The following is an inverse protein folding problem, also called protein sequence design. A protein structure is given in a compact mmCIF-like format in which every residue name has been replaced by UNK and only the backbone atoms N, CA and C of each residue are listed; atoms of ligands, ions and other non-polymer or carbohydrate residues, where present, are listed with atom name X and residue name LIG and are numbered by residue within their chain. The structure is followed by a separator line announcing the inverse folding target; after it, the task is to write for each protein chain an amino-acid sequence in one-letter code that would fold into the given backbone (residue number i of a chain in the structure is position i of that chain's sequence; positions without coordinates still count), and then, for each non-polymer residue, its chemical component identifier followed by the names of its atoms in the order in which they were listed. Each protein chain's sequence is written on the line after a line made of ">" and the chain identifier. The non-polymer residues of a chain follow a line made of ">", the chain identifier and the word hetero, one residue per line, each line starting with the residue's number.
data_IF_068021940037
#
_entry.id   IF_068021940037
#
_cell.length_a   1.000
_cell.length_b   1.000
_cell.length_c   1.000
_cell.angle_alpha   90.00
_cell.angle_beta   90.00
_cell.angle_gamma   90.00
#
_symmetry.space_group_name_H-M   'P 1'
#
loop_
_entity.id
_entity.type
_entity.pdbx_description
1 polymer ?
#
# COMPACT_ATOMS: atom_id res chain seq x y z
N UNK A 1 7.52 32.38 4.54
CA UNK A 1 5.91 31.56 4.41
C UNK A 1 5.63 30.74 2.23
N UNK A 2 6.89 31.29 1.77
CA UNK A 2 6.88 30.79 0.67
C UNK A 2 6.95 29.34 0.38
N UNK A 3 8.18 28.50 0.70
CA UNK A 3 8.15 27.54 0.59
C UNK A 3 7.08 26.69 1.03
N UNK A 4 5.94 26.84 1.45
CA UNK A 4 5.60 25.96 1.84
C UNK A 4 4.50 25.64 1.14
N UNK A 5 4.07 27.07 -0.05
CA UNK A 5 3.13 27.15 -0.52
C UNK A 5 3.59 26.45 -2.01
N UNK A 6 4.64 26.82 -2.62
CA UNK A 6 5.29 26.01 -3.36
C UNK A 6 4.99 24.61 -3.53
N UNK A 7 5.68 23.73 -2.55
CA UNK A 7 5.84 22.21 -2.40
C UNK A 7 4.25 21.77 -2.84
N UNK A 8 3.55 22.74 -2.15
CA UNK A 8 2.05 22.12 -2.16
C UNK A 8 1.37 22.41 -3.42
N UNK A 9 1.45 23.44 -4.01
CA UNK A 9 1.39 23.74 -5.45
C UNK A 9 1.94 22.53 -6.50
N UNK A 10 3.11 22.24 -6.40
CA UNK A 10 3.31 21.12 -7.38
C UNK A 10 2.88 20.14 -7.42
N UNK A 11 2.32 19.50 -6.31
CA UNK A 11 1.67 18.39 -5.96
C UNK A 11 -0.13 18.06 -5.89
N UNK A 12 -0.58 18.93 -6.10
CA UNK A 12 -1.24 19.68 -6.71
C UNK A 12 -3.01 19.16 -5.71
N UNK A 13 -2.64 18.59 -4.91
CA UNK A 13 -3.45 17.41 -3.74
C UNK A 13 -2.32 17.88 -2.19
N UNK A 14 -2.96 17.93 -1.09
CA UNK A 14 -2.80 17.58 0.28
C UNK A 14 -3.75 16.32 1.00
N UNK A 15 -2.90 15.10 1.42
CA UNK A 15 -3.85 14.52 1.84
C UNK A 15 -3.85 14.22 3.15
N UNK A 16 -4.31 13.77 4.27
CA UNK A 16 -4.64 13.65 5.53
C UNK A 16 -3.56 13.50 6.17
N UNK A 17 -2.61 11.99 5.51
CA UNK A 17 -2.15 11.55 6.14
C UNK A 17 -0.56 12.09 5.99
N UNK A 18 0.02 12.51 4.98
CA UNK A 18 0.85 13.73 4.87
C UNK A 18 0.46 15.17 6.26
N UNK A 19 -0.48 15.14 6.08
CA UNK A 19 -0.73 16.21 7.02
C UNK A 19 -0.61 15.75 8.40
N UNK A 20 -1.06 14.77 8.56
CA UNK A 20 -0.70 14.05 10.04
C UNK A 20 0.74 13.48 10.32
N UNK A 21 1.32 13.39 9.55
CA UNK A 21 2.80 12.71 9.22
C UNK A 21 3.64 14.50 9.61
N UNK A 22 3.32 15.50 8.94
CA UNK A 22 4.04 16.75 9.45
C UNK A 22 3.58 16.93 10.18
N UNK A 23 2.57 17.09 11.11
CA UNK A 23 2.09 17.66 12.38
C UNK A 23 2.59 16.67 13.28
N UNK A 24 3.42 15.04 13.31
CA UNK A 24 4.24 14.71 14.44
C UNK A 24 5.21 14.80 14.00
N UNK A 25 5.42 14.57 13.09
CA UNK A 25 7.41 15.42 12.78
C UNK A 25 7.69 16.98 13.27
N UNK A 26 6.99 17.87 13.13
CA UNK A 26 7.24 18.77 13.63
C UNK A 26 6.70 19.29 14.96
N UNK A 27 5.72 18.33 16.17
CA UNK A 27 5.31 18.24 17.20
C UNK A 27 4.24 19.36 17.66
N UNK A 28 3.16 19.46 16.14
CA UNK A 28 2.74 20.44 16.15
C UNK A 28 1.14 19.62 16.27
N UNK A 29 -0.19 20.36 16.54
CA UNK A 29 -1.51 19.75 16.95
C UNK A 29 -1.69 19.79 15.25
N UNK A 30 -2.64 18.75 14.51
CA UNK A 30 -3.26 18.49 13.78
C UNK A 30 -4.03 19.13 13.41
N UNK A 31 -4.45 19.48 14.52
CA UNK A 31 -5.72 20.88 14.48
C UNK A 31 -5.76 22.35 13.97
N UNK A 32 -4.23 22.29 14.65
CA UNK A 32 -3.69 24.15 14.36
C UNK A 32 -3.04 24.07 12.78
N UNK A 33 -2.90 22.67 12.26
CA UNK A 33 -2.16 22.57 10.93
C UNK A 33 -3.31 22.67 9.69
N UNK A 34 -4.36 22.00 10.82
CA UNK A 34 -5.86 21.73 9.80
C UNK A 34 -6.51 23.26 9.45
N UNK A 35 -6.43 24.68 10.59
CA UNK A 35 -6.81 25.12 10.46
C UNK A 35 -5.91 26.29 9.70
N UNK A 36 -4.93 26.04 9.91
CA UNK A 36 -3.76 27.12 9.01
C UNK A 36 -3.62 26.93 7.25
N UNK A 37 -4.06 25.71 6.97
CA UNK A 37 -4.36 25.05 5.50
C UNK A 37 -5.83 25.80 5.11
N UNK A 38 -6.79 26.18 6.25
CA UNK A 38 -8.19 26.61 5.69
C UNK A 38 -7.58 28.01 5.20
N UNK A 39 -7.49 28.49 6.74
CA UNK A 39 -7.01 30.17 6.41
C UNK A 39 -6.24 30.26 5.17
N UNK A 40 -5.42 29.58 4.58
CA UNK A 40 -4.80 29.31 3.44
C UNK A 40 -5.18 29.55 1.87
N UNK A 41 -6.76 28.84 2.26
CA UNK A 41 -7.71 28.20 1.32
C UNK A 41 -7.06 27.25 0.41
N UNK A 42 -6.67 26.51 1.46
CA UNK A 42 -6.00 25.01 0.52
C UNK A 42 -6.69 24.20 0.97
N UNK A 43 -7.47 23.62 -0.45
CA UNK A 43 -8.03 22.20 -0.16
C UNK A 43 -7.66 21.26 0.17
N UNK A 44 -7.72 20.44 1.39
CA UNK A 44 -7.53 19.05 2.19
C UNK A 44 -8.83 18.39 1.10
N UNK A 45 -7.82 17.27 0.24
CA UNK A 45 -8.65 16.09 -0.37
C UNK A 45 -8.83 14.72 0.36
N UNK A 46 -9.79 14.32 1.19
CA UNK A 46 -10.21 12.78 1.50
C UNK A 46 -9.51 11.46 0.25
N UNK A 47 -8.35 11.38 -0.17
CA UNK A 47 -7.67 10.70 -0.64
C UNK A 47 -8.23 9.18 0.38
N UNK A 48 -8.89 8.58 0.35
CA UNK A 48 -9.63 7.33 1.17
C UNK A 48 -7.81 6.50 0.26
N UNK A 49 -6.91 6.11 1.55
CA UNK A 49 -5.70 5.08 1.09
C UNK A 49 -6.34 3.55 0.90
N UNK A 50 -6.58 3.28 -0.34
CA UNK A 50 -7.00 1.66 -0.06
C UNK A 50 -6.15 0.91 0.41
N UNK A 51 -6.82 0.35 1.45
CA UNK A 51 -6.43 0.01 2.89
C UNK A 51 -5.40 -0.82 2.31
N UNK A 52 -3.85 -0.63 3.06
CA UNK A 52 -3.24 -1.87 3.35
C UNK A 52 -3.46 -2.92 3.86
N UNK A 53 -4.33 -3.88 3.16
CA UNK A 53 -4.87 -5.23 3.63
C UNK A 53 -3.29 -5.26 4.81
N UNK A 54 -4.00 -5.68 5.93
CA UNK A 54 -2.32 -6.34 6.80
C UNK A 54 -2.87 -7.40 6.48
N UNK A 55 -1.58 -7.94 5.82
CA UNK A 55 -1.70 -9.63 5.55
C UNK A 55 -1.51 -10.09 6.27
N UNK A 56 -2.66 -10.48 6.84
CA UNK A 56 -2.81 -11.70 8.06
C UNK A 56 -2.14 -12.90 7.48
N UNK A 57 -1.17 -13.42 7.94
CA UNK A 57 -0.10 -14.16 7.56
C UNK A 57 -0.86 -15.78 7.15
N UNK A 58 -1.92 -15.85 6.48
CA UNK A 58 -2.41 -17.10 5.83
C UNK A 58 -2.98 -16.94 4.66
N UNK A 59 -3.15 -16.16 4.17
CA UNK A 59 -3.26 -16.13 2.41
C UNK A 59 -2.41 -16.90 1.96
N UNK A 60 -2.95 -18.00 1.21
CA UNK A 60 -2.40 -18.99 0.59
C UNK A 60 -2.54 -18.48 -1.34
N UNK A 61 -1.08 -18.57 -2.05
CA UNK A 61 -0.68 -18.58 -3.17
C UNK A 61 -1.85 -18.71 -4.21
N UNK A 62 -2.30 -18.74 -4.98
CA UNK A 62 -3.22 -19.09 -6.14
C UNK A 62 -2.38 -19.56 -7.21
N UNK A 63 -2.51 -20.46 -8.14
CA UNK A 63 -2.15 -21.46 -9.11
C UNK A 63 -2.21 -19.95 -10.16
N UNK A 64 -0.64 -19.94 -10.48
CA UNK A 64 -0.84 -19.02 -12.18
C UNK A 64 -1.68 -19.15 -13.15
N UNK A 65 -2.23 -20.78 -13.50
CA UNK A 65 -2.73 -21.15 -14.43
C UNK A 65 -4.20 -21.36 -14.40
N UNK A 66 -4.48 -22.06 -13.47
CA UNK A 66 -5.53 -22.28 -12.89
C UNK A 66 -6.93 -21.81 -11.79
N UNK A 67 -5.91 -20.51 -11.49
CA UNK A 67 -6.15 -19.83 -10.09
C UNK A 67 -6.56 -20.93 -9.16
N UNK A 68 -6.62 -21.97 -9.00
CA UNK A 68 -6.78 -23.19 -7.46
C UNK A 68 -6.17 -22.36 -6.55
N UNK A 69 -6.39 -22.08 -5.12
CA UNK A 69 -6.07 -22.03 -3.85
C UNK A 69 -4.96 -23.43 -3.86
N UNK A 70 -3.42 -22.85 -3.49
CA UNK A 70 -2.68 -24.02 -3.41
C UNK A 70 -2.25 -23.91 -1.89
N UNK A 71 -1.77 -25.57 -1.44
CA UNK A 71 -1.48 -25.43 -0.39
C UNK A 71 0.02 -24.34 0.46
N UNK A 72 0.47 -23.61 -0.24
CA UNK A 72 1.87 -23.16 -0.33
C UNK A 72 1.43 -21.68 -0.01
N UNK A 73 1.73 -20.85 1.15
CA UNK A 73 1.41 -19.53 1.95
C UNK A 73 2.34 -18.91 1.40
N UNK A 74 1.95 -17.73 1.23
CA UNK A 74 2.23 -16.07 0.56
C UNK A 74 3.66 -15.69 1.47
N UNK A 75 3.56 -16.35 2.72
CA UNK A 75 4.50 -15.67 3.33
C UNK A 75 6.14 -17.12 3.71
N UNK A 76 5.35 -18.02 3.01
CA UNK A 76 6.90 -19.08 2.71
C UNK A 76 7.76 -18.44 1.26
N UNK A 77 8.89 -19.22 1.61
CA UNK A 77 9.91 -18.64 1.34
C UNK A 77 10.07 -19.08 -0.37
N UNK A 78 11.02 -18.51 -1.27
CA UNK A 78 10.35 -18.88 -2.75
C UNK A 78 10.97 -20.19 -2.90
N UNK A 79 12.06 -20.26 -2.68
CA UNK A 79 13.07 -21.71 -2.92
C UNK A 79 12.27 -23.07 -1.83
N UNK A 80 11.60 -22.48 -1.34
CA UNK A 80 11.36 -23.90 -0.24
C UNK A 80 9.89 -24.21 -0.85
N UNK A 81 9.32 -23.97 -1.83
CA UNK A 81 7.58 -23.79 -1.89
C UNK A 81 7.73 -25.12 -3.27
N UNK A 82 6.90 -26.09 -2.90
CA UNK A 82 6.33 -26.96 -4.29
C UNK A 82 5.85 -26.53 -5.13
N UNK A 83 6.20 -27.07 -6.25
CA UNK A 83 5.42 -25.97 -7.44
C UNK A 83 5.84 -25.27 -8.20
N UNK A 84 6.62 -24.31 -7.34
CA UNK A 84 6.73 -22.89 -8.08
C UNK A 84 8.00 -23.39 -9.26
N UNK A 85 7.79 -22.66 -10.13
CA UNK A 85 8.37 -22.02 -11.49
C UNK A 85 8.96 -20.85 -11.12
N UNK A 86 10.10 -20.80 -11.51
CA UNK A 86 10.87 -19.42 -11.40
C UNK A 86 10.53 -18.26 -13.01
N UNK A 87 10.15 -17.31 -12.63
CA UNK A 87 9.79 -16.16 -13.54
C UNK A 87 8.11 -16.55 -14.14
N UNK A 88 7.79 -17.52 -13.49
CA UNK A 88 5.80 -18.13 -13.92
C UNK A 88 5.64 -17.72 -12.88
N UNK A 89 5.57 -18.29 -11.65
CA UNK A 89 4.76 -18.17 -10.18
C UNK A 89 4.44 -19.65 -9.70
N UNK A 90 3.67 -19.64 -8.63
CA UNK A 90 2.86 -20.86 -7.97
C UNK A 90 2.11 -21.34 -8.83
N UNK A 91 2.45 -22.96 -9.01
CA UNK A 91 1.67 -23.67 -9.94
C UNK A 91 0.46 -24.48 -8.33
N UNK A 92 -0.78 -25.54 -8.88
CA UNK A 92 -1.26 -26.52 -8.13
C UNK A 92 -0.22 -27.56 -8.65
N UNK A 93 -0.89 -28.73 -8.09
CA UNK A 93 0.08 -30.05 -8.33
C UNK A 93 -0.24 -30.43 -9.38
N UNK A 94 -1.93 -30.21 -9.96
CA UNK A 94 -1.88 -30.88 -11.24
C UNK A 94 -1.45 -30.01 -12.63
N UNK A 95 -1.61 -28.72 -12.10
CA UNK A 95 -1.33 -28.23 -13.35
C UNK A 95 0.52 -27.64 -13.40
N UNK A 96 1.32 -28.61 -12.26
CA UNK A 96 2.61 -28.47 -12.33
C UNK A 96 2.69 -30.14 -13.26
N UNK A 97 1.97 -31.08 -12.63
CA UNK A 97 2.42 -32.52 -13.59
C UNK A 97 1.52 -32.59 -14.65
N UNK A 98 1.13 -31.46 -15.50
CA UNK A 98 0.27 -31.74 -17.13
C UNK A 98 1.65 -30.43 -17.87
N UNK A 99 2.67 -30.11 -17.07
CA UNK A 99 4.12 -29.27 -18.08
C UNK A 99 4.64 -30.33 -18.58
#
# INVERSE_FOLDING_TARGET
>A
MSYLKEKFQQQGYLTRDQLKEYAKNNGISYDLVKKILSDLGIKIYDIKPKEKKKSTSDEYENCVLCGKKTEVKSSQEVETRDYYVKGIGQLCKECYQDL
#
